data_IF_748854785484
#
_entry.id   IF_748854785484
#
_cell.length_a   1.000
_cell.length_b   1.000
_cell.length_c   1.000
_cell.angle_alpha   90.00
_cell.angle_beta   90.00
_cell.angle_gamma   90.00
#
_symmetry.space_group_name_H-M   'P 1'
#
loop_
_entity.id
_entity.type
_entity.pdbx_description
1 polymer ?
#
# COMPACT_ATOMS: atom_id res chain seq x y z
N UNK A 1 -9.79 11.59 29.71
CA UNK A 1 -8.41 10.81 29.12
C UNK A 1 -8.56 10.53 27.69
N UNK A 2 -7.80 11.33 27.29
CA UNK A 2 -6.99 11.70 25.79
C UNK A 2 -6.19 10.76 25.28
N UNK A 3 -6.48 9.19 24.65
CA UNK A 3 -5.81 8.41 24.11
C UNK A 3 -6.44 8.42 22.76
N UNK A 4 -5.35 9.36 22.20
CA UNK A 4 -4.93 9.52 20.66
C UNK A 4 -3.70 9.99 20.85
N UNK A 5 -2.43 9.08 20.19
CA UNK A 5 -1.31 9.27 19.95
C UNK A 5 -1.27 9.48 18.71
N UNK A 6 -1.78 10.64 17.64
CA UNK A 6 -2.39 10.41 16.62
C UNK A 6 -0.80 9.93 15.68
N UNK A 7 -0.75 9.08 14.95
CA UNK A 7 0.18 8.60 14.27
C UNK A 7 1.15 9.92 13.43
N UNK A 8 2.74 9.39 13.44
CA UNK A 8 3.49 10.84 12.67
C UNK A 8 2.67 10.91 11.08
N UNK A 9 2.45 9.78 10.30
CA UNK A 9 1.31 10.17 9.21
C UNK A 9 0.77 11.39 8.47
N UNK A 10 -0.48 11.23 9.73
CA UNK A 10 -1.39 11.79 9.69
C UNK A 10 -1.21 13.72 9.59
N UNK A 11 -0.01 13.55 10.05
CA UNK A 11 0.29 15.40 10.20
C UNK A 11 1.28 15.34 8.95
N UNK A 12 1.75 14.55 8.12
CA UNK A 12 2.83 14.97 6.84
C UNK A 12 2.39 16.11 6.31
N UNK A 13 3.28 17.08 5.77
CA UNK A 13 3.05 18.21 4.98
C UNK A 13 2.58 17.18 3.15
N UNK A 14 1.65 17.97 2.81
CA UNK A 14 1.70 17.33 1.27
C UNK A 14 3.38 16.76 0.07
N UNK A 15 4.09 17.89 0.46
CA UNK A 15 4.71 17.77 -0.28
C UNK A 15 6.11 16.25 -0.18
N UNK A 16 5.70 15.97 1.53
CA UNK A 16 6.35 15.03 2.06
C UNK A 16 5.78 13.68 1.48
N UNK A 17 4.42 13.63 1.76
CA UNK A 17 3.58 12.27 0.91
C UNK A 17 3.77 12.22 -0.26
N UNK A 18 3.99 13.10 -1.13
CA UNK A 18 4.19 13.53 -2.92
C UNK A 18 5.26 12.90 -3.24
N UNK A 19 6.30 13.62 -1.92
CA UNK A 19 7.59 12.38 -2.46
C UNK A 19 8.00 11.27 -2.61
N UNK A 20 6.94 10.69 -1.27
CA UNK A 20 7.01 9.02 -0.64
C UNK A 20 6.16 9.02 -2.20
N UNK A 21 5.69 8.76 -2.71
CA UNK A 21 5.01 8.31 -3.32
C UNK A 21 5.32 8.00 -4.87
N UNK A 22 5.89 8.82 -5.03
CA UNK A 22 6.41 9.47 -6.15
C UNK A 22 7.98 8.95 -6.20
N UNK A 23 8.84 8.23 -4.98
CA UNK A 23 10.31 7.72 -4.88
C UNK A 23 9.83 6.14 -4.76
N UNK A 24 8.47 5.82 -4.09
CA UNK A 24 8.00 4.50 -4.33
C UNK A 24 7.79 4.10 -5.87
N UNK A 25 7.28 5.04 -6.60
CA UNK A 25 7.13 4.75 -7.97
C UNK A 25 8.15 4.63 -8.78
N UNK A 26 9.05 5.17 -8.60
CA UNK A 26 10.33 5.29 -9.17
C UNK A 26 11.60 3.78 -8.95
N UNK A 27 11.18 3.82 -7.58
CA UNK A 27 11.75 2.40 -7.18
C UNK A 27 10.99 0.82 -7.85
N UNK A 28 9.94 1.26 -7.70
CA UNK A 28 9.26 -0.32 -8.42
C UNK A 28 9.44 0.07 -9.87
N UNK A 29 9.86 1.40 -10.71
CA UNK A 29 9.74 1.05 -11.83
C UNK A 29 11.62 0.54 -12.25
N UNK A 30 12.80 1.02 -11.27
CA UNK A 30 13.50 0.26 -11.18
C UNK A 30 13.90 -0.81 -11.20
N UNK A 31 13.25 -1.68 -10.06
CA UNK A 31 13.06 -2.89 -9.85
C UNK A 31 12.84 -3.79 -11.50
N UNK A 32 11.11 -3.06 -11.62
CA UNK A 32 10.80 -4.34 -12.91
C UNK A 32 11.97 -3.35 -14.28
N UNK A 33 12.54 -2.45 -13.82
CA UNK A 33 13.23 -2.63 -15.39
C UNK A 33 14.47 -3.61 -15.08
N UNK A 34 14.84 -4.35 -14.31
CA UNK A 34 15.84 -5.44 -13.59
C UNK A 34 15.06 -6.35 -14.05
N UNK A 35 13.91 -6.69 -14.24
CA UNK A 35 13.28 -7.88 -14.87
C UNK A 35 13.54 -8.85 -16.19
N UNK A 36 13.83 -10.10 -16.39
CA UNK A 36 13.98 -10.51 -17.16
C UNK A 36 12.29 -11.06 -17.55
N UNK A 37 11.92 -11.64 -18.77
CA UNK A 37 10.65 -12.11 -19.24
C UNK A 37 10.61 -13.12 -18.65
N UNK A 38 11.30 -14.22 -18.23
CA UNK A 38 11.09 -15.23 -17.39
C UNK A 38 10.39 -14.77 -15.91
N UNK A 39 11.41 -13.91 -15.29
CA UNK A 39 11.24 -13.21 -13.89
C UNK A 39 9.36 -12.61 -14.04
N UNK A 40 8.94 -12.16 -15.05
CA UNK A 40 7.74 -11.68 -15.49
C UNK A 40 6.60 -13.06 -15.39
N UNK A 41 6.89 -14.25 -15.73
CA UNK A 41 6.18 -15.69 -15.41
C UNK A 41 6.06 -15.88 -14.60
N UNK A 42 6.86 -15.80 -13.25
CA UNK A 42 6.80 -16.35 -12.28
C UNK A 42 5.31 -15.87 -11.35
N UNK A 43 5.09 -17.44 -10.75
CA UNK A 43 4.06 -17.22 -10.12
C UNK A 43 4.31 -16.36 -8.86
N UNK A 44 3.42 -15.14 -8.35
CA UNK A 44 3.39 -14.63 -6.58
C UNK A 44 2.52 -15.15 -5.76
N UNK A 45 2.18 -14.89 -4.62
CA UNK A 45 1.30 -15.62 -3.64
C UNK A 45 -0.22 -14.58 -3.72
N UNK A 46 -0.26 -13.55 -4.62
CA UNK A 46 -1.15 -13.25 -5.34
C UNK A 46 -1.96 -14.43 -5.97
N UNK A 47 -3.61 -14.42 -5.75
CA UNK A 47 -3.98 -15.52 -5.89
C UNK A 47 -4.27 -15.50 -7.63
N UNK A 48 -3.72 -16.51 -8.36
CA UNK A 48 -3.85 -16.54 -9.78
C UNK A 48 -2.99 -15.31 -10.49
N UNK A 49 -2.23 -14.70 -9.83
CA UNK A 49 -1.26 -13.77 -10.47
C UNK A 49 -0.25 -14.33 -10.79
N UNK A 50 1.05 -14.08 -11.58
CA UNK A 50 2.37 -13.75 -11.91
C UNK A 50 2.83 -12.16 -11.30
N UNK A 51 4.13 -12.86 -11.76
CA UNK A 51 4.98 -11.05 -11.15
C UNK A 51 4.53 -10.20 -12.47
N UNK A 52 3.80 -10.84 -13.94
CA UNK A 52 3.32 -9.44 -14.52
C UNK A 52 2.10 -9.16 -14.28
N UNK A 53 1.17 -10.18 -13.91
CA UNK A 53 -0.05 -9.43 -13.20
C UNK A 53 0.21 -8.00 -12.23
N UNK A 54 0.88 -8.55 -11.37
CA UNK A 54 1.65 -7.73 -10.43
C UNK A 54 2.04 -6.29 -10.78
N UNK A 55 2.66 -6.60 -11.49
CA UNK A 55 3.21 -5.07 -12.31
C UNK A 55 1.85 -4.62 -13.05
N UNK A 56 1.03 -5.06 -13.74
CA UNK A 56 0.27 -4.30 -14.74
C UNK A 56 -1.15 -3.92 -13.68
N UNK A 57 -1.17 -4.53 -12.31
CA UNK A 57 -2.13 -3.98 -11.54
C UNK A 57 -1.59 -2.55 -11.03
N UNK A 58 -0.44 -2.56 -10.77
CA UNK A 58 0.27 -1.15 -10.15
C UNK A 58 0.08 -0.12 -11.66
N UNK A 59 1.05 -0.67 -12.64
CA UNK A 59 0.38 0.38 -13.65
C UNK A 59 -1.19 0.55 -14.08
N UNK A 60 -1.72 0.01 -13.79
CA UNK A 60 -3.34 0.34 -14.03
C UNK A 60 -3.95 1.07 -12.86
N UNK A 61 -3.56 1.26 -11.47
CA UNK A 61 -3.85 1.79 -10.16
C UNK A 61 -3.60 2.76 -10.59
N UNK A 62 -1.86 3.44 -10.85
CA UNK A 62 -1.32 4.91 -11.26
C UNK A 62 -2.03 5.82 -12.38
N UNK A 63 -2.09 4.84 -13.36
CA UNK A 63 -2.98 5.36 -14.63
C UNK A 63 -4.40 5.48 -13.98
N UNK A 64 -5.38 4.97 -13.31
CA UNK A 64 -6.56 5.42 -13.10
C UNK A 64 -6.52 6.60 -11.80
N UNK A 65 -5.57 6.45 -11.32
CA UNK A 65 -5.58 7.97 -10.24
C UNK A 65 -5.68 9.37 -11.04
N UNK A 66 -4.00 9.01 -12.31
CA UNK A 66 -3.93 10.36 -13.14
C UNK A 66 -5.22 10.58 -13.74
N UNK A 67 -6.02 9.65 -14.10
CA UNK A 67 -6.94 9.37 -14.96
C UNK A 67 -8.37 10.12 -14.64
N UNK A 68 -7.95 10.19 -12.88
CA UNK A 68 -9.39 10.53 -12.50
C UNK A 68 -10.60 9.75 -12.45
N UNK A 69 -10.18 8.14 -13.11
CA UNK A 69 -11.05 6.93 -13.06
C UNK A 69 -10.65 5.87 -11.92
N UNK A 70 -10.36 6.12 -10.23
CA UNK A 70 -10.50 5.28 -9.36
C UNK A 70 -11.54 4.85 -9.49
N UNK A 71 -11.50 3.43 -8.98
CA UNK A 71 -12.70 2.36 -8.60
C UNK A 71 -13.07 2.24 -10.22
N UNK A 72 -13.26 2.66 -11.42
CA UNK A 72 -13.65 2.34 -12.56
C UNK A 72 -13.31 0.77 -13.05
N UNK A 73 -12.15 -0.02 -12.41
CA UNK A 73 -11.65 -1.43 -13.07
C UNK A 73 -11.53 -1.93 -11.79
N UNK A 74 -11.66 -3.34 -12.04
CA UNK A 74 -11.11 -4.43 -11.10
C UNK A 74 -9.82 -4.55 -11.11
N UNK A 75 -9.03 -4.93 -10.14
CA UNK A 75 -7.71 -5.66 -10.13
C UNK A 75 -7.09 -6.25 -11.22
N UNK A 76 -8.06 -7.30 -11.43
CA UNK A 76 -7.84 -8.19 -12.54
C UNK A 76 -7.68 -7.32 -13.73
N UNK A 77 -9.02 -6.61 -13.88
CA UNK A 77 -8.72 -5.74 -15.39
C UNK A 77 -7.75 -4.47 -15.13
N UNK A 78 -7.25 -4.06 -14.39
CA UNK A 78 -6.02 -3.04 -14.12
C UNK A 78 -5.10 -4.27 -14.81
N UNK A 79 -4.64 -5.40 -14.23
CA UNK A 79 -3.94 -6.98 -14.52
C UNK A 79 -3.61 -6.81 -16.34
N UNK A 80 -4.63 -6.93 -16.58
CA UNK A 80 -4.84 -7.71 -17.62
C UNK A 80 -4.76 -6.58 -18.91
N UNK A 81 -4.71 -5.35 -18.50
CA UNK A 81 -4.94 -4.33 -19.75
C UNK A 81 -3.00 -4.26 -20.24
N UNK A 82 -2.43 -4.90 -19.17
CA UNK A 82 -0.98 -4.47 -19.46
C UNK A 82 -0.20 -5.60 -19.54
N UNK A 83 -0.60 -6.95 -19.55
CA UNK A 83 0.19 -8.23 -19.73
C UNK A 83 0.89 -8.56 -21.09
N UNK A 84 0.90 -7.51 -22.06
CA UNK A 84 1.73 -7.36 -23.33
C UNK A 84 2.71 -6.30 -22.79
N UNK A 85 3.28 -6.34 -21.71
CA UNK A 85 4.57 -4.79 -22.11
C UNK A 85 5.50 -6.06 -21.20
N UNK A 86 6.46 -5.84 -21.97
CA UNK A 86 8.02 -6.35 -21.43
C UNK A 86 8.22 -5.30 -20.46
N UNK A 87 9.38 -6.23 -19.44
CA UNK A 87 9.85 -5.43 -18.67
C UNK A 87 10.16 -3.63 -18.44
N UNK A 88 10.85 -3.77 -20.03
CA UNK A 88 11.29 -2.48 -19.81
C UNK A 88 10.21 -1.58 -20.57
N UNK A 89 9.18 -1.68 -20.72
CA UNK A 89 8.05 -0.96 -21.34
C UNK A 89 7.22 -0.81 -20.52
N UNK A 90 7.41 -1.85 -19.06
CA UNK A 90 6.30 -1.47 -17.96
C UNK A 90 7.44 -0.28 -16.96
N UNK A 91 8.56 -0.65 -17.11
CA UNK A 91 9.42 0.12 -16.20
C UNK A 91 9.22 1.71 -16.55
N UNK A 92 9.41 2.01 -17.92
CA UNK A 92 9.23 2.99 -18.82
C UNK A 92 7.23 3.50 -18.42
N UNK A 93 6.26 3.27 -18.28
CA UNK A 93 4.92 3.45 -18.11
C UNK A 93 5.05 3.68 -16.94
N UNK A 94 5.50 2.96 -15.62
CA UNK A 94 6.09 3.43 -14.21
C UNK A 94 6.41 4.81 -14.16
N UNK A 95 7.71 4.91 -14.54
CA UNK A 95 8.32 6.36 -14.31
C UNK A 95 7.52 7.24 -15.06
N UNK A 96 6.41 7.44 -16.69
CA UNK A 96 5.75 7.87 -16.30
C UNK A 96 4.44 8.04 -15.75
N UNK A 97 3.89 7.36 -15.15
CA UNK A 97 3.18 7.03 -14.06
C UNK A 97 3.44 8.35 -12.98
N UNK A 98 4.70 8.09 -11.96
CA UNK A 98 5.30 8.74 -11.29
C UNK A 98 5.26 10.07 -11.65
N UNK A 99 5.75 10.81 -12.65
CA UNK A 99 5.85 12.27 -13.27
C UNK A 99 4.25 12.52 -13.71
N UNK A 100 3.25 12.01 -13.73
CA UNK A 100 2.27 12.38 -13.79
C UNK A 100 1.34 12.31 -12.54
N UNK A 101 1.31 11.59 -12.06
CA UNK A 101 0.89 11.65 -10.21
C UNK A 101 1.54 12.46 -9.51
N UNK A 102 2.79 13.21 -9.51
CA UNK A 102 3.58 13.94 -8.90
C UNK A 102 3.10 15.58 -9.59
N UNK A 103 2.63 15.65 -10.87
CA UNK A 103 2.00 16.68 -11.23
C UNK A 103 0.71 16.96 -10.77
N UNK A 104 -0.21 16.15 -10.67
CA UNK A 104 -1.33 16.09 -10.42
C UNK A 104 -1.65 16.38 -9.01
N UNK A 105 -0.97 15.07 -7.93
CA UNK A 105 -1.19 15.81 -6.80
C UNK A 105 -0.77 17.18 -6.07
N UNK A 106 0.44 17.97 -6.96
CA UNK A 106 0.82 19.24 -6.99
C UNK A 106 -0.12 20.34 -7.40
N UNK A 107 -1.20 20.18 -8.28
CA UNK A 107 -1.76 20.74 -8.86
C UNK A 107 -3.19 20.53 -7.97
N UNK A 108 -3.34 19.86 -7.20
CA UNK A 108 -4.69 20.01 -6.25
C UNK A 108 -4.75 21.13 -5.05
N UNK A 109 -5.68 21.67 -5.19
CA UNK A 109 -6.17 23.10 -4.26
C UNK A 109 -5.56 22.56 -2.62
N UNK A 110 -5.12 23.20 -1.63
CA UNK A 110 -4.62 23.10 -0.23
C UNK A 110 -6.22 22.68 0.08
N UNK A 111 -7.58 23.07 0.31
CA UNK A 111 -8.57 22.74 0.34
C UNK A 111 -9.11 21.47 0.23
N UNK A 112 -8.09 20.74 -0.57
CA UNK A 112 -8.16 19.12 -0.73
C UNK A 112 -7.48 18.09 0.18
N UNK A 113 -6.24 18.99 0.77
CA UNK A 113 -5.28 18.61 1.42
C UNK A 113 -5.96 18.60 3.08
N UNK A 114 -6.86 19.74 2.67
CA UNK A 114 -6.95 20.36 4.21
C UNK A 114 -8.23 20.00 4.67
N UNK A 115 -9.26 19.60 3.39
CA UNK A 115 -10.75 19.64 3.67
C UNK A 115 -11.62 18.39 3.21
N UNK A 116 -10.74 17.58 2.50
CA UNK A 116 -11.21 16.40 2.21
C UNK A 116 -12.25 16.57 1.09
N UNK A 117 -12.34 15.13 -0.39
CA UNK A 117 -13.59 14.58 -1.05
C UNK A 117 -14.79 15.12 -0.39
N UNK A 118 -15.59 15.98 -0.91
CA UNK A 118 -17.19 16.18 -0.55
C UNK A 118 -17.57 14.38 -0.70
N UNK A 119 -18.40 14.58 0.53
CA UNK A 119 -19.21 12.86 0.51
C UNK A 119 -18.20 11.71 1.39
N UNK A 120 -16.84 12.16 1.68
CA UNK A 120 -15.73 11.40 2.33
C UNK A 120 -16.02 11.93 3.99
N UNK A 121 -16.50 12.06 4.69
CA UNK A 121 -16.54 12.91 6.32
C UNK A 121 -14.78 12.39 6.83
N UNK A 122 -14.35 13.51 7.66
CA UNK A 122 -13.10 13.50 8.31
C UNK A 122 -12.04 13.38 7.81
N UNK A 123 -12.05 13.18 6.51
CA UNK A 123 -10.50 13.55 5.63
C UNK A 123 -9.65 12.66 5.87
N UNK A 124 -9.23 11.84 5.14
CA UNK A 124 -7.70 11.24 5.06
C UNK A 124 -7.51 11.22 2.94
N UNK A 125 -7.60 12.57 2.68
CA UNK A 125 -7.21 12.17 0.84
C UNK A 125 -5.99 11.94 1.27
N UNK A 126 -4.72 12.79 2.12
CA UNK A 126 -3.50 12.55 2.61
C UNK A 126 -3.09 10.82 2.60
N UNK A 127 -3.76 10.24 3.58
CA UNK A 127 -4.24 8.93 3.77
C UNK A 127 -4.54 7.95 2.59
N UNK A 128 -5.41 8.40 1.92
CA UNK A 128 -5.32 7.71 0.09
C UNK A 128 -4.64 8.06 -0.58
N UNK A 129 -3.79 8.60 -0.32
CA UNK A 129 -2.26 8.72 -1.17
C UNK A 129 -1.10 7.76 -0.91
N UNK A 130 -1.11 7.70 0.62
CA UNK A 130 -0.34 7.09 0.81
C UNK A 130 -0.66 5.31 0.95
N UNK A 131 -2.21 4.98 1.01
CA UNK A 131 -2.39 3.88 0.48
C UNK A 131 -1.30 3.27 -0.96
N UNK A 132 -0.88 4.20 -1.81
CA UNK A 132 -0.29 3.57 -3.41
C UNK A 132 1.15 3.42 -2.75
N UNK A 133 1.62 4.37 -1.25
CA UNK A 133 3.46 3.88 -0.80
C UNK A 133 3.16 2.43 -0.55
N UNK A 134 2.13 2.06 0.26
CA UNK A 134 1.50 0.83 1.04
C UNK A 134 1.34 -0.38 -0.10
N UNK A 135 0.69 0.11 -1.54
CA UNK A 135 0.79 -1.12 -2.25
C UNK A 135 1.39 -1.04 -3.41
N UNK A 136 2.91 -0.11 -3.45
CA UNK A 136 3.95 -0.17 -4.00
C UNK A 136 4.61 -1.07 -3.11
N UNK A 137 4.64 -0.87 -1.48
CA UNK A 137 5.96 -1.58 -0.90
C UNK A 137 5.31 -3.02 -1.00
N UNK A 138 4.32 -3.18 -0.47
CA UNK A 138 3.65 -4.58 -0.36
C UNK A 138 3.84 -5.69 -1.81
N UNK A 139 3.59 -5.01 -3.05
CA UNK A 139 3.75 -5.51 -4.09
C UNK A 139 5.19 -5.58 -4.51
N UNK A 140 5.96 -4.87 -3.93
CA UNK A 140 7.51 -5.31 -4.04
C UNK A 140 7.83 -6.60 -3.35
N UNK A 141 7.21 -6.54 -2.26
CA UNK A 141 7.44 -7.62 -1.31
C UNK A 141 6.73 -9.09 -1.96
N UNK A 142 5.97 -9.08 -2.74
CA UNK A 142 5.11 -10.34 -3.70
C UNK A 142 6.44 -10.74 -4.65
N UNK A 143 6.48 -9.89 -5.10
CA UNK A 143 7.51 -10.12 -6.18
C UNK A 143 9.25 -10.31 -6.03
N UNK A 144 9.60 -9.51 -4.48
CA UNK A 144 11.08 -10.31 -4.73
C UNK A 144 11.02 -11.48 -3.66
N UNK A 145 9.50 -12.04 -3.14
CA UNK A 145 9.14 -13.55 -2.65
C UNK A 145 9.07 -14.33 -3.14
N UNK A 146 7.94 -14.39 -4.47
CA UNK A 146 8.26 -14.76 -5.69
C UNK A 146 9.87 -15.27 -6.53
N UNK A 147 10.75 -14.24 -6.59
CA UNK A 147 11.74 -14.23 -7.19
C UNK A 147 12.78 -14.78 -6.28
N UNK A 148 12.57 -15.52 -4.73
CA UNK A 148 13.19 -16.13 -4.18
C UNK A 148 14.67 -14.70 -3.16
N UNK A 149 14.20 -13.44 -3.38
CA UNK A 149 15.46 -12.04 -3.20
C UNK A 149 14.93 -11.73 -1.80
N UNK A 150 15.74 -11.47 -1.45
CA UNK A 150 16.18 -10.47 -0.26
C UNK A 150 15.08 -9.31 -0.04
N UNK A 151 14.10 -9.08 1.22
CA UNK A 151 13.19 -8.39 0.93
C UNK A 151 13.64 -7.09 1.56
N UNK A 152 12.55 -6.00 1.26
CA UNK A 152 12.49 -4.42 1.54
C UNK A 152 13.73 -3.99 2.23
N UNK A 153 14.23 -2.84 2.19
CA UNK A 153 14.21 -1.63 3.28
C UNK A 153 13.26 -1.65 4.73
N UNK A 154 13.97 -1.48 5.85
CA UNK A 154 13.26 -1.09 6.97
C UNK A 154 12.50 0.23 7.34
N UNK A 155 12.68 1.70 6.29
CA UNK A 155 12.08 2.51 6.13
C UNK A 155 10.61 2.22 5.76
N UNK A 156 10.22 1.63 5.01
CA UNK A 156 9.24 1.28 3.55
C UNK A 156 8.07 0.68 4.68
N UNK A 157 8.21 -0.57 5.37
CA UNK A 157 7.47 -1.03 5.82
C UNK A 157 7.14 -0.20 7.56
N UNK A 158 7.77 0.77 8.47
CA UNK A 158 7.30 1.49 9.25
C UNK A 158 6.35 2.82 8.31
N UNK A 159 6.67 3.27 7.33
CA UNK A 159 5.38 3.77 6.78
C UNK A 159 4.52 2.73 6.73
N UNK A 160 4.36 1.46 6.21
CA UNK A 160 3.25 0.68 5.84
C UNK A 160 2.45 0.26 7.12
N UNK A 161 3.10 -0.02 8.35
CA UNK A 161 2.46 -0.36 9.49
C UNK A 161 2.11 0.87 10.30
N UNK A 162 2.60 1.90 10.21
CA UNK A 162 1.82 3.58 10.51
C UNK A 162 0.56 3.60 9.75
N UNK A 163 0.41 3.02 8.27
CA UNK A 163 -0.61 3.27 7.29
C UNK A 163 -2.02 2.49 7.93
N UNK A 164 -1.65 1.36 8.31
CA UNK A 164 -2.41 -0.13 8.53
C UNK A 164 -2.95 0.95 10.25
N UNK A 165 -1.82 1.06 11.10
CA UNK A 165 -2.56 1.44 12.60
C UNK A 165 -3.54 2.41 12.66
N UNK A 166 -3.43 3.38 11.13
CA UNK A 166 -4.71 4.33 11.10
C UNK A 166 -5.43 3.64 10.33
N UNK A 167 -5.65 2.72 9.17
CA UNK A 167 -6.43 2.31 8.43
C UNK A 167 -7.50 1.40 9.73
N UNK A 168 -7.24 0.61 10.36
CA UNK A 168 -7.18 -0.20 11.22
C UNK A 168 -8.26 0.52 12.39
N UNK A 169 -7.69 1.94 12.98
CA UNK A 169 -8.60 2.51 13.38
C UNK A 169 -9.91 2.83 12.76
N UNK A 170 -9.59 3.56 11.02
CA UNK A 170 -10.83 3.97 10.36
C UNK A 170 -11.77 3.53 10.02
N UNK A 171 -11.44 1.86 9.94
CA UNK A 171 -11.95 0.48 9.35
C UNK A 171 -13.03 -0.19 10.74
N UNK A 172 -12.78 0.67 12.04
CA UNK A 172 -13.33 -0.14 13.23
C UNK A 172 -13.16 -1.66 13.34
N UNK A 173 -11.81 -1.80 13.65
CA UNK A 173 -11.14 -3.16 13.32
C UNK A 173 -11.21 -3.53 14.80
N UNK A 174 -10.94 -5.17 15.11
CA UNK A 174 -11.11 -5.60 16.69
C UNK A 174 -10.12 -4.43 17.53
N UNK A 175 -10.23 -3.99 18.68
CA UNK A 175 -8.78 -3.94 19.94
C UNK A 175 -8.10 -4.08 19.85
N UNK A 176 -6.40 -3.66 19.73
CA UNK A 176 -5.53 -3.73 19.55
C UNK A 176 -4.63 -2.86 19.74
N UNK A 177 -3.49 -3.56 20.52
CA UNK A 177 -1.92 -2.90 20.46
C UNK A 177 -1.41 -2.68 19.59
N UNK A 178 -0.34 -2.35 19.00
CA UNK A 178 1.19 -2.35 18.35
C UNK A 178 2.60 -2.03 19.24
N UNK A 179 3.23 -2.97 19.12
CA UNK A 179 4.53 -2.49 19.87
C UNK A 179 5.70 -3.16 18.53
N UNK A 180 5.71 -2.66 17.95
CA UNK A 180 6.31 -2.87 16.43
C UNK A 180 8.09 -2.29 16.57
N UNK A 181 8.60 -2.95 16.40
CA UNK A 181 10.60 -2.92 16.57
C UNK A 181 11.07 -1.31 16.00
N UNK A 182 11.19 -0.25 16.77
CA UNK A 182 11.93 0.89 16.20
C UNK A 182 10.22 2.08 15.73
N UNK A 183 9.21 1.59 16.59
CA UNK A 183 8.24 2.28 16.47
C UNK A 183 7.61 2.64 17.72
N UNK A 184 6.30 3.81 17.62
CA UNK A 184 6.20 3.83 18.93
C UNK A 184 4.90 3.32 19.37
N UNK A 185 4.21 3.30 20.26
CA UNK A 185 3.11 2.32 20.50
C UNK A 185 1.84 3.21 19.75
N UNK A 186 1.28 2.10 19.09
CA UNK A 186 -0.43 2.47 19.02
C UNK A 186 -1.13 1.68 19.46
N UNK A 187 -2.45 2.62 20.12
CA UNK A 187 -4.01 1.64 20.25
C UNK A 187 -4.26 1.91 19.43
N UNK A 188 -4.97 0.96 18.73
CA UNK A 188 -5.90 1.08 17.78
C UNK A 188 -7.55 0.62 18.66
N UNK A 189 -8.81 1.33 18.58
CA UNK A 189 -9.93 1.27 18.68
C UNK A 189 -10.01 0.69 20.25
N UNK A 190 -9.18 1.73 21.48
CA UNK A 190 -9.48 1.21 22.67
C UNK A 190 -8.55 0.33 23.34
N UNK A 191 -7.53 -0.29 22.24
CA UNK A 191 -6.39 -1.41 22.53
C UNK A 191 -6.94 -2.59 22.90
N UNK A 192 -6.50 -3.48 23.15
CA UNK A 192 -6.10 -4.52 23.34
C UNK A 192 -5.44 -5.96 23.07
N UNK A 193 -5.26 -7.19 22.45
CA UNK A 193 -3.82 -7.73 22.24
C UNK A 193 -2.82 -7.10 21.97
N UNK A 194 -1.40 -7.55 22.59
CA UNK A 194 -0.38 -6.82 21.79
C UNK A 194 0.15 -7.63 20.87
N UNK A 195 0.43 -7.00 19.73
CA UNK A 195 1.25 -7.73 18.64
C UNK A 195 2.48 -6.93 18.62
N UNK A 196 3.77 -7.34 19.15
CA UNK A 196 5.14 -7.42 19.62
C UNK A 196 5.66 -8.23 18.55
N UNK A 197 6.43 -7.42 17.62
CA UNK A 197 7.25 -7.93 16.63
C UNK A 197 7.46 -6.69 15.44
N UNK A 198 8.82 -7.39 14.54
CA UNK A 198 8.91 -6.04 13.56
C UNK A 198 7.78 -5.78 12.48
N UNK A 199 8.35 -4.61 11.98
CA UNK A 199 7.09 -4.12 11.15
C UNK A 199 6.73 -4.70 9.69
N UNK A 200 7.84 -5.21 9.44
CA UNK A 200 7.73 -6.32 8.15
C UNK A 200 7.01 -7.41 8.73
N UNK A 201 7.14 -8.27 9.37
CA UNK A 201 6.00 -9.45 9.65
C UNK A 201 5.01 -8.98 10.26
N UNK A 202 4.29 -7.59 10.91
CA UNK A 202 3.40 -7.42 11.14
C UNK A 202 2.62 -6.88 10.01
N UNK A 203 3.06 -6.40 8.96
CA UNK A 203 2.66 -5.98 7.48
C UNK A 203 2.38 -7.30 6.79
N UNK A 204 2.61 -7.80 6.62
CA UNK A 204 2.56 -9.43 5.81
C UNK A 204 1.77 -10.06 6.83
N UNK A 205 1.37 -10.41 8.01
CA UNK A 205 0.38 -11.15 8.58
C UNK A 205 -1.15 -10.16 8.00
N UNK A 206 -0.88 -8.54 8.54
CA UNK A 206 -2.29 -7.70 8.38
C UNK A 206 -2.70 -7.76 6.78
N UNK A 207 -1.71 -8.30 5.75
CA UNK A 207 -2.03 -7.53 4.67
C UNK A 207 -2.30 -9.63 3.99
N UNK A 208 -2.55 -10.46 4.84
CA UNK A 208 -2.90 -11.74 3.96
C UNK A 208 -1.60 -12.76 3.87
N UNK A 209 -0.49 -11.68 3.74
CA UNK A 209 0.78 -12.69 3.66
C UNK A 209 1.18 -14.00 4.33
N UNK A 210 1.25 -13.71 5.24
CA UNK A 210 1.44 -14.72 6.39
C UNK A 210 0.29 -14.72 7.55
N UNK A 211 0.09 -16.19 7.91
CA UNK A 211 -1.29 -16.43 8.94
C UNK A 211 -0.60 -15.45 9.92
N UNK A 212 -1.88 -14.73 10.57
CA UNK A 212 -1.75 -14.31 11.66
C UNK A 212 -1.55 -14.60 13.12
N UNK A 213 -1.47 -15.93 13.19
CA UNK A 213 -0.89 -16.87 14.23
C UNK A 213 0.56 -16.18 14.35
N UNK A 214 1.08 -16.03 13.30
CA UNK A 214 2.51 -15.63 13.09
C UNK A 214 2.89 -14.40 13.99
N UNK A 215 2.04 -13.61 14.31
CA UNK A 215 1.99 -12.29 15.10
C UNK A 215 1.52 -12.33 16.54
N UNK A 216 1.08 -13.56 16.99
CA UNK A 216 0.59 -14.37 18.31
C UNK A 216 -0.85 -13.36 18.66
N UNK A 217 -1.88 -13.80 17.09
CA UNK A 217 -3.60 -13.45 17.37
C UNK A 217 -4.13 -14.73 17.21
N UNK A 218 -4.80 -14.40 17.47
CA UNK A 218 -6.23 -15.39 17.22
C UNK A 218 -7.10 -15.36 16.40
N UNK A 219 -7.68 -14.29 15.90
CA UNK A 219 -8.57 -14.00 15.03
C UNK A 219 -7.68 -13.23 13.77
N UNK A 220 -8.37 -13.09 12.82
CA UNK A 220 -8.23 -12.58 11.04
C UNK A 220 -7.33 -11.17 11.73
N UNK A 221 -6.40 -11.24 11.42
CA UNK A 221 -6.11 -9.49 10.97
C UNK A 221 -5.94 -9.74 9.54
N UNK A 222 -5.82 -10.11 8.65
CA UNK A 222 -6.08 -9.72 7.40
C UNK A 222 -7.03 -8.59 7.13
N UNK A 223 -6.43 -7.33 6.71
CA UNK A 223 -7.59 -5.78 6.21
C UNK A 223 -8.79 -6.28 4.99
N UNK A 224 -8.17 -7.50 4.46
CA UNK A 224 -8.68 -7.65 2.88
C UNK A 224 -9.41 -9.07 3.07
N UNK A 225 -9.24 -9.61 4.40
CA UNK A 225 -9.90 -11.14 4.70
C UNK A 225 -11.44 -10.93 4.73
N UNK A 226 -11.78 -9.60 5.56
CA UNK A 226 -13.29 -9.43 6.05
C UNK A 226 -14.05 -9.58 5.49
N UNK A 227 -15.42 -10.52 4.87
CA UNK A 227 -16.53 -10.51 4.08
C UNK A 227 -16.55 -9.27 3.39
N UNK A 228 -15.90 -9.18 1.94
CA UNK A 228 -16.03 -8.88 0.62
C UNK A 228 -17.30 -7.63 0.07
N UNK A 229 -17.92 -6.49 1.41
CA UNK A 229 -18.91 -6.04 1.19
C UNK A 229 -18.41 -4.21 0.56
N UNK A 230 -17.63 -4.16 1.52
CA UNK A 230 -17.26 -2.54 1.22
C UNK A 230 -15.87 -1.82 1.22
N UNK A 231 -14.84 -2.74 0.43
CA UNK A 231 -13.82 -2.38 -0.30
C UNK A 231 -13.55 -2.87 -1.66
N UNK A 232 -14.24 -1.71 -2.29
CA UNK A 232 -13.74 -1.88 -4.10
C UNK A 232 -12.12 -1.31 -3.86
N UNK A 233 -11.36 -2.29 -3.84
CA UNK A 233 -9.65 -2.19 -4.09
C UNK A 233 -9.71 -3.32 -5.70
#
# INVERSE_FOLDING_TARGET
MTNTTMTDIQQWAPDRIIAVVVEEFETFAAMVRGLSESDLAVRTGCDGWSVHHVVGHIIGSGADIVDNAIGSRTPDEQADAYLRYSAATAADALEAIAVRIGEHLRSLPDAVWEGGVEGVPEQVFPLGVLTLAHELTVHTDDIDTALGRDTISGQRWELCAQWLAVEFGRLEFEPLTLELTGLPRYVVNGGGPVIATDPATFVRAATGRVESATVGVDFDLNIYGRDRRHIGV
#
